data_IF_965601765224
#
_entry.id   IF_965601765224
#
_cell.length_a   1.000
_cell.length_b   1.000
_cell.length_c   1.000
_cell.angle_alpha   90.00
_cell.angle_beta   90.00
_cell.angle_gamma   90.00
#
_symmetry.space_group_name_H-M   'P 1'
#
loop_
_entity.id
_entity.type
_entity.pdbx_description
1 polymer ?
#
# COMPACT_ATOMS: atom_id res chain seq x y z
N UNK A 1 -8.71 51.32 35.88
CA UNK A 1 -9.38 51.99 34.46
C UNK A 1 -8.32 52.47 33.68
N UNK A 2 -7.78 52.67 32.94
CA UNK A 2 -6.14 52.89 32.59
C UNK A 2 -6.38 53.74 31.14
N UNK A 3 -6.48 55.13 31.08
CA UNK A 3 -6.79 55.86 30.47
C UNK A 3 -5.18 55.77 29.09
N UNK A 4 -5.81 55.47 28.06
CA UNK A 4 -4.93 55.18 26.80
C UNK A 4 -5.18 56.82 26.01
N UNK A 5 -3.79 57.17 26.10
CA UNK A 5 -3.63 58.77 25.10
C UNK A 5 -3.76 58.74 23.41
N UNK A 6 -4.84 58.82 23.11
CA UNK A 6 -5.38 59.07 21.61
C UNK A 6 -3.64 60.09 20.98
N UNK A 7 -3.02 59.62 20.42
CA UNK A 7 -2.08 59.27 19.43
C UNK A 7 -2.73 59.25 17.99
N UNK A 8 -2.24 60.34 17.05
CA UNK A 8 -2.55 60.73 15.69
C UNK A 8 -1.98 59.29 15.20
N UNK A 9 -1.67 58.58 15.26
CA UNK A 9 -1.31 56.82 14.32
C UNK A 9 -2.42 56.22 14.72
N UNK A 10 -3.24 55.30 13.67
CA UNK A 10 -3.79 54.27 13.34
C UNK A 10 -3.12 53.06 14.23
N UNK A 11 -3.52 52.81 15.47
CA UNK A 11 -3.29 51.89 15.86
C UNK A 11 -3.73 50.13 15.70
N UNK A 12 -2.66 49.50 13.96
CA UNK A 12 -2.89 48.04 13.28
C UNK A 12 -2.54 47.13 14.55
N UNK A 13 -3.78 46.39 14.73
CA UNK A 13 -3.07 45.27 16.15
C UNK A 13 -2.15 44.44 15.41
N UNK A 14 -0.67 44.40 15.76
CA UNK A 14 0.26 43.58 15.35
C UNK A 14 -0.45 42.30 15.06
N UNK A 15 -1.33 41.25 15.85
CA UNK A 15 -1.26 40.59 15.66
C UNK A 15 -2.44 40.59 14.78
N UNK A 16 -2.54 39.96 13.86
CA UNK A 16 -4.11 39.45 13.25
C UNK A 16 -4.53 38.36 14.31
N UNK A 17 -5.34 38.94 14.69
CA UNK A 17 -6.75 38.07 15.07
C UNK A 17 -7.18 37.51 13.42
N UNK A 18 -6.97 36.22 13.63
CA UNK A 18 -7.45 35.58 11.98
C UNK A 18 -9.30 35.55 12.32
N UNK A 19 -9.83 36.36 11.68
CA UNK A 19 -11.40 36.60 11.64
C UNK A 19 -11.68 34.90 11.31
N UNK A 20 -11.82 34.29 12.43
CA UNK A 20 -12.37 32.44 12.50
C UNK A 20 -13.69 33.03 11.30
N UNK A 21 -13.18 33.07 9.72
CA UNK A 21 -14.26 32.65 9.27
C UNK A 21 -15.11 31.37 9.56
N UNK A 22 -16.07 31.30 10.22
CA UNK A 22 -17.04 30.17 10.14
C UNK A 22 -16.64 29.64 8.91
N UNK A 23 -15.90 28.63 8.63
CA UNK A 23 -16.15 27.83 7.06
C UNK A 23 -17.28 27.11 7.43
N UNK A 24 -18.00 28.10 7.04
CA UNK A 24 -19.63 27.10 7.15
C UNK A 24 -19.28 25.36 6.29
N UNK A 25 -19.22 24.26 6.74
CA UNK A 25 -18.70 22.88 6.62
C UNK A 25 -20.02 22.82 4.97
N UNK A 26 -21.24 23.06 4.92
CA UNK A 26 -21.99 23.29 3.83
C UNK A 26 -21.53 24.11 2.66
N UNK A 27 -20.75 24.77 2.63
CA UNK A 27 -20.48 25.81 2.16
C UNK A 27 -18.76 25.42 1.21
N UNK A 28 -18.28 24.31 1.96
CA UNK A 28 -16.77 23.24 1.25
C UNK A 28 -17.64 22.42 0.96
N UNK A 29 -18.24 22.82 -0.54
CA UNK A 29 -17.86 22.40 -1.70
C UNK A 29 -16.37 21.85 -2.03
N UNK A 30 -15.68 20.62 -1.85
CA UNK A 30 -14.72 20.04 -2.19
C UNK A 30 -14.93 20.39 -4.05
N UNK A 31 -14.42 21.87 -4.06
CA UNK A 31 -14.80 21.58 -5.79
C UNK A 31 -13.80 20.46 -6.67
N UNK A 32 -14.50 19.83 -7.09
CA UNK A 32 -13.83 19.29 -8.03
C UNK A 32 -12.81 19.59 -9.08
N UNK A 33 -11.41 19.62 -8.49
CA UNK A 33 -10.62 20.68 -8.94
C UNK A 33 -10.06 20.36 -10.04
N UNK A 34 -10.15 19.31 -11.02
CA UNK A 34 -10.20 19.04 -12.43
C UNK A 34 -11.74 18.27 -13.21
N UNK A 35 -11.46 17.97 -14.24
CA UNK A 35 -12.19 17.78 -14.97
C UNK A 35 -11.60 15.78 -14.19
N UNK A 36 -12.27 14.75 -14.37
CA UNK A 36 -12.31 13.49 -13.96
C UNK A 36 -11.78 12.72 -15.86
N UNK A 37 -10.40 12.71 -15.03
CA UNK A 37 -9.58 12.24 -16.07
C UNK A 37 -9.28 10.78 -15.75
N UNK A 38 -8.78 9.76 -17.15
CA UNK A 38 -8.65 8.48 -16.39
C UNK A 38 -7.00 8.30 -16.40
N UNK A 39 -6.53 7.60 -15.47
CA UNK A 39 -5.10 7.74 -14.60
C UNK A 39 -4.67 6.23 -14.97
N UNK A 40 -3.52 6.11 -15.51
CA UNK A 40 -3.09 4.54 -15.06
C UNK A 40 -1.67 4.48 -14.74
N UNK A 41 -1.24 3.80 -13.46
CA UNK A 41 0.04 3.94 -12.98
C UNK A 41 0.04 2.02 -13.52
N UNK A 42 1.58 1.65 -13.36
CA UNK A 42 2.45 0.45 -13.75
C UNK A 42 3.13 0.57 -12.91
N UNK A 43 3.71 -0.79 -12.38
CA UNK A 43 4.70 -1.30 -11.69
C UNK A 43 4.87 -2.48 -11.75
N UNK A 44 6.36 -2.81 -12.24
CA UNK A 44 6.83 -4.13 -12.47
C UNK A 44 8.45 -4.56 -12.15
N UNK A 45 8.18 -5.33 -10.98
CA UNK A 45 9.55 -6.27 -10.59
C UNK A 45 9.85 -7.19 -11.15
N UNK A 46 10.81 -7.58 -11.55
CA UNK A 46 11.55 -8.50 -12.15
C UNK A 46 13.04 -8.72 -11.46
N UNK A 47 12.63 -10.33 -10.52
CA UNK A 47 13.53 -10.32 -9.83
C UNK A 47 14.23 -11.98 -10.30
N UNK A 48 16.08 -12.45 -9.73
CA UNK A 48 15.84 -13.90 -9.83
C UNK A 48 16.54 -13.89 -7.85
N UNK A 49 16.10 -14.94 -7.69
CA UNK A 49 16.22 -15.46 -6.69
C UNK A 49 17.08 -16.56 -7.11
N UNK A 50 18.94 -16.26 -6.32
CA UNK A 50 19.71 -17.04 -6.60
C UNK A 50 19.78 -18.58 -5.64
N UNK A 51 19.52 -18.36 -4.41
CA UNK A 51 19.26 -19.73 -3.28
C UNK A 51 18.31 -20.50 -4.20
N UNK A 52 17.15 -20.17 -4.45
CA UNK A 52 16.01 -21.49 -4.85
C UNK A 52 16.26 -21.76 -6.60
N UNK A 53 16.75 -20.66 -7.44
CA UNK A 53 16.86 -20.81 -8.61
C UNK A 53 15.58 -20.75 -9.28
N UNK A 54 14.88 -19.11 -8.70
CA UNK A 54 13.34 -19.33 -9.19
C UNK A 54 13.37 -17.43 -9.85
N UNK A 55 12.58 -17.51 -10.89
CA UNK A 55 12.25 -15.86 -11.16
C UNK A 55 11.05 -15.63 -10.54
N UNK A 56 11.52 -13.90 -10.10
CA UNK A 56 9.97 -13.53 -9.08
C UNK A 56 9.43 -12.42 -9.79
N UNK A 57 8.36 -12.12 -10.40
CA UNK A 57 7.78 -11.11 -11.16
C UNK A 57 6.35 -10.55 -10.34
N UNK A 58 6.73 -9.42 -10.07
CA UNK A 58 5.43 -8.49 -9.37
C UNK A 58 5.18 -7.45 -10.04
N UNK A 59 3.44 -7.64 -10.16
CA UNK A 59 3.34 -6.76 -10.78
C UNK A 59 1.99 -5.58 -9.92
N UNK A 60 2.06 -4.40 -10.24
CA UNK A 60 0.75 -3.66 -9.63
C UNK A 60 0.06 -2.51 -10.79
N UNK A 61 -0.68 -2.59 -10.85
CA UNK A 61 -1.44 -1.94 -12.33
C UNK A 61 -3.10 -1.46 -11.48
N UNK A 62 -2.53 -0.01 -11.78
CA UNK A 62 -3.99 0.86 -11.29
C UNK A 62 -4.28 1.81 -12.21
N UNK A 63 -5.67 1.29 -12.42
CA UNK A 63 -6.73 2.04 -13.78
C UNK A 63 -7.75 2.62 -13.29
N UNK A 64 -8.20 3.90 -13.87
CA UNK A 64 -9.25 4.81 -13.46
C UNK A 64 -9.45 6.04 -13.39
N UNK A 65 -10.42 6.73 -12.62
CA UNK A 65 -10.51 8.41 -12.62
C UNK A 65 -9.47 8.43 -11.37
N UNK A 66 -9.83 9.86 -10.85
CA UNK A 66 -9.39 10.36 -9.98
C UNK A 66 -9.34 9.92 -8.35
N UNK A 67 -10.87 9.43 -7.79
CA UNK A 67 -11.38 8.93 -6.15
C UNK A 67 -11.10 7.39 -6.69
N UNK A 68 -11.86 6.31 -7.87
CA UNK A 68 -12.16 5.48 -7.87
C UNK A 68 -11.41 4.42 -9.43
N UNK A 69 -10.52 3.78 -8.88
CA UNK A 69 -9.37 3.12 -9.74
C UNK A 69 -10.10 1.39 -9.80
N UNK A 70 -9.45 0.95 -10.56
CA UNK A 70 -9.33 -0.96 -10.35
C UNK A 70 -7.85 -1.08 -10.23
N UNK A 71 -7.41 -1.80 -9.15
CA UNK A 71 -6.64 -2.49 -8.41
C UNK A 71 -6.36 -3.72 -9.21
N UNK A 72 -5.00 -4.00 -10.03
CA UNK A 72 -4.43 -5.35 -10.67
C UNK A 72 -3.43 -5.42 -9.83
N UNK A 73 -3.17 -6.57 -8.65
CA UNK A 73 -2.21 -6.77 -8.41
C UNK A 73 -1.58 -8.28 -8.21
N UNK A 74 -0.29 -8.46 -9.03
CA UNK A 74 0.20 -10.04 -8.81
C UNK A 74 1.43 -9.86 -8.18
N UNK A 75 1.27 -10.23 -7.03
CA UNK A 75 2.55 -10.47 -6.06
C UNK A 75 3.24 -11.90 -6.08
N UNK A 76 4.59 -11.64 -5.94
CA UNK A 76 5.91 -12.57 -5.97
C UNK A 76 5.95 -13.92 -6.73
N UNK A 77 5.33 -13.47 -7.90
CA UNK A 77 4.79 -14.69 -8.82
C UNK A 77 6.00 -15.81 -9.21
N UNK A 78 6.32 -16.54 -8.32
CA UNK A 78 7.37 -17.48 -8.57
C UNK A 78 7.25 -18.38 -9.90
N UNK A 79 8.35 -18.25 -10.92
CA UNK A 79 8.16 -19.13 -12.14
C UNK A 79 9.79 -19.83 -11.75
N UNK A 80 9.57 -21.37 -11.99
CA UNK A 80 10.41 -22.23 -11.84
C UNK A 80 10.61 -23.07 -12.87
N UNK A 81 12.00 -22.93 -13.58
CA UNK A 81 12.02 -24.07 -14.98
C UNK A 81 10.51 -24.00 -16.37
N UNK A 82 10.15 -22.18 -15.97
CA UNK A 82 9.17 -22.44 -17.21
C UNK A 82 7.67 -22.62 -16.48
N UNK A 83 7.37 -23.14 -15.32
CA UNK A 83 6.06 -23.09 -14.51
C UNK A 83 6.08 -22.54 -13.43
N UNK A 84 4.93 -21.74 -13.38
CA UNK A 84 4.16 -20.92 -12.28
C UNK A 84 4.43 -21.95 -11.05
N UNK A 85 5.36 -21.58 -10.22
CA UNK A 85 5.04 -22.29 -8.78
C UNK A 85 4.02 -21.55 -7.82
N UNK A 86 4.00 -19.99 -7.87
CA UNK A 86 3.57 -19.63 -7.03
C UNK A 86 2.58 -17.96 -7.35
N UNK A 87 1.28 -17.50 -7.64
CA UNK A 87 0.87 -16.52 -7.71
C UNK A 87 -0.14 -16.31 -6.88
N UNK A 88 -0.35 -15.39 -6.46
CA UNK A 88 -1.30 -14.08 -5.89
C UNK A 88 -1.90 -12.96 -6.68
N UNK A 89 -2.89 -13.24 -7.21
CA UNK A 89 -3.71 -12.44 -7.36
C UNK A 89 -4.86 -11.24 -7.54
N UNK A 90 -4.87 -10.43 -6.88
CA UNK A 90 -6.09 -9.17 -6.46
C UNK A 90 -6.66 -8.76 -7.64
N UNK A 91 -7.57 -8.29 -7.97
CA UNK A 91 -8.62 -7.44 -8.38
C UNK A 91 -9.60 -7.06 -7.72
N UNK A 92 -9.11 -5.83 -7.19
CA UNK A 92 -10.10 -4.57 -6.28
C UNK A 92 -10.43 -3.44 -7.00
N UNK A 93 -11.34 -3.18 -6.53
CA UNK A 93 -11.83 -1.90 -6.53
C UNK A 93 -11.34 -1.18 -5.70
N UNK A 94 -10.54 0.13 -5.85
CA UNK A 94 -9.79 0.73 -5.13
C UNK A 94 -10.85 2.45 -4.85
N UNK A 95 -10.82 2.66 -3.58
CA UNK A 95 -11.41 4.09 -3.95
C UNK A 95 -10.79 4.86 -2.73
N UNK A 96 -10.56 6.15 -2.63
CA UNK A 96 -9.42 7.13 -2.37
C UNK A 96 -10.53 7.70 -1.04
N UNK A 97 -10.61 7.62 0.17
CA UNK A 97 -11.11 8.01 1.27
C UNK A 97 -10.92 9.26 1.63
N UNK A 98 -9.13 9.83 1.63
CA UNK A 98 -8.37 10.76 2.39
C UNK A 98 -7.42 11.08 1.71
N UNK A 99 -6.84 11.82 1.80
CA UNK A 99 -5.33 12.19 0.92
C UNK A 99 -4.63 11.30 1.11
N UNK A 100 -4.30 10.25 2.08
CA UNK A 100 -3.14 9.37 2.38
C UNK A 100 -3.97 7.90 2.52
N UNK A 101 -5.26 7.80 1.98
CA UNK A 101 -6.06 6.71 2.46
C UNK A 101 -7.20 6.30 1.57
N UNK A 102 -7.08 5.11 1.23
CA UNK A 102 -8.13 4.37 0.32
C UNK A 102 -8.13 3.19 0.62
N UNK A 103 -9.77 2.55 0.69
CA UNK A 103 -10.35 1.48 0.47
C UNK A 103 -10.12 1.02 -0.37
N UNK A 104 -10.16 -0.81 -0.33
CA UNK A 104 -10.26 -1.59 -1.45
C UNK A 104 -11.17 -2.83 -1.32
N UNK A 105 -11.71 -3.61 -1.96
CA UNK A 105 -12.49 -4.19 -2.37
C UNK A 105 -12.66 -5.10 -3.39
N UNK A 106 -12.65 -6.62 -3.05
CA UNK A 106 -12.95 -7.37 -4.46
C UNK A 106 -12.25 -8.43 -4.16
N UNK A 107 -11.75 -9.75 -5.29
CA UNK A 107 -11.85 -11.20 -5.33
C UNK A 107 -10.16 -11.23 -5.39
N UNK A 108 -9.85 -12.23 -4.60
CA UNK A 108 -8.50 -12.97 -4.89
C UNK A 108 -8.01 -14.48 -5.34
N UNK A 109 -7.16 -14.37 -6.41
CA UNK A 109 -6.90 -15.79 -7.04
C UNK A 109 -5.77 -15.98 -6.29
N UNK A 110 -5.63 -17.01 -5.38
CA UNK A 110 -4.32 -17.87 -4.53
C UNK A 110 -4.36 -19.19 -5.26
N UNK A 111 -3.02 -19.46 -5.81
CA UNK A 111 -2.66 -20.48 -6.59
C UNK A 111 -2.12 -21.54 -5.52
N UNK A 112 -1.34 -21.26 -5.10
CA UNK A 112 0.28 -21.90 -4.20
C UNK A 112 0.31 -20.88 -3.06
N UNK A 113 0.72 -21.82 -1.48
CA UNK A 113 0.92 -23.57 -1.64
C UNK A 113 -0.49 -24.27 -1.46
N UNK A 114 -1.91 -23.19 -2.07
CA UNK A 114 -3.07 -23.93 -1.87
C UNK A 114 -2.69 -25.40 -2.62
N UNK A 115 -3.33 -26.38 -2.44
CA UNK A 115 -3.89 -27.99 -3.13
C UNK A 115 -4.75 -27.56 -3.99
N UNK A 116 -5.44 -26.49 -4.14
CA UNK A 116 -5.60 -26.23 -5.82
C UNK A 116 -6.27 -24.81 -5.49
N UNK A 117 -6.02 -24.51 -6.88
CA UNK A 117 -6.47 -22.72 -7.13
C UNK A 117 -7.81 -22.21 -6.18
N UNK A 118 -7.94 -21.25 -5.82
CA UNK A 118 -9.19 -20.92 -5.22
C UNK A 118 -9.52 -18.96 -5.42
N UNK A 119 -10.54 -18.95 -5.06
CA UNK A 119 -11.00 -17.65 -5.49
C UNK A 119 -11.34 -16.95 -3.63
N UNK A 120 -10.87 -16.28 -3.17
CA UNK A 120 -11.62 -15.45 -2.02
C UNK A 120 -12.08 -13.93 -2.40
N UNK A 121 -13.12 -13.60 -1.42
CA UNK A 121 -13.93 -12.48 -0.94
C UNK A 121 -12.49 -11.72 -0.66
N UNK A 122 -11.83 -10.17 -0.66
CA UNK A 122 -10.98 -9.49 0.07
C UNK A 122 -11.54 -8.40 0.87
N UNK A 123 -11.29 -7.47 1.27
CA UNK A 123 -11.01 -5.90 1.76
C UNK A 123 -9.81 -5.96 2.28
N UNK A 124 -9.62 -4.16 2.20
CA UNK A 124 -8.34 -3.57 2.63
C UNK A 124 -8.27 -2.59 3.05
N UNK A 125 -7.09 -1.98 3.14
CA UNK A 125 -7.15 -0.01 3.06
C UNK A 125 -5.81 -0.32 2.83
N UNK A 126 -5.30 0.67 1.61
CA UNK A 126 -4.24 1.05 1.27
C UNK A 126 -3.62 2.67 1.40
N UNK A 127 -2.95 3.12 2.42
CA UNK A 127 -2.35 4.38 2.52
C UNK A 127 -1.46 4.46 3.06
N UNK A 128 -0.46 5.78 2.87
CA UNK A 128 0.34 5.98 3.61
C UNK A 128 -0.11 6.65 4.90
N UNK A 129 0.98 6.10 6.26
CA UNK A 129 1.37 6.45 7.36
C UNK A 129 2.27 7.67 7.52
N UNK A 130 2.23 8.76 8.76
CA UNK A 130 3.60 9.40 9.27
C UNK A 130 4.60 9.03 8.47
N UNK A 131 5.81 9.50 8.42
CA UNK A 131 7.08 9.09 8.10
C UNK A 131 7.56 7.94 6.87
N UNK A 132 6.14 8.58 5.76
CA UNK A 132 6.18 7.95 4.53
C UNK A 132 6.18 6.46 4.71
N UNK A 133 5.26 6.03 5.51
CA UNK A 133 5.37 4.73 5.70
C UNK A 133 4.06 4.17 4.90
N UNK A 134 4.31 3.32 3.70
CA UNK A 134 3.77 2.12 3.51
C UNK A 134 2.80 1.85 3.84
N UNK A 135 1.68 1.26 3.52
CA UNK A 135 0.70 0.61 4.49
C UNK A 135 -0.14 -0.09 3.69
N UNK A 136 0.00 -1.47 3.89
CA UNK A 136 -1.35 -2.00 3.05
C UNK A 136 -1.99 -3.20 4.17
N UNK A 137 -3.54 -3.37 4.31
CA UNK A 137 -3.56 -3.68 5.24
C UNK A 137 -4.98 -4.96 4.60
N UNK A 138 -4.97 -6.27 4.28
CA UNK A 138 -5.82 -7.05 3.44
C UNK A 138 -6.17 -8.06 4.32
N UNK A 139 -7.74 -7.76 4.11
CA UNK A 139 -8.21 -9.32 4.79
C UNK A 139 -9.11 -10.15 3.92
N UNK A 140 -9.25 -11.49 3.81
CA UNK A 140 -9.59 -12.45 2.93
C UNK A 140 -10.74 -13.27 3.96
N UNK A 141 -11.51 -13.74 3.17
CA UNK A 141 -12.54 -14.86 3.77
C UNK A 141 -12.59 -16.15 2.85
N UNK A 142 -11.84 -16.78 3.68
CA UNK A 142 -12.03 -18.42 2.83
C UNK A 142 -12.29 -19.56 3.57
N UNK A 143 -12.76 -20.49 3.02
CA UNK A 143 -13.63 -21.58 3.75
C UNK A 143 -14.19 -21.41 5.52
N UNK A 144 -14.66 -20.15 6.15
CA UNK A 144 -15.22 -19.97 7.15
C UNK A 144 -13.74 -19.37 8.07
N UNK A 145 -12.29 -19.10 7.09
CA UNK A 145 -11.47 -18.82 7.78
C UNK A 145 -11.44 -17.02 7.77
N UNK A 146 -10.48 -16.16 8.53
CA UNK A 146 -10.07 -15.16 7.97
C UNK A 146 -8.44 -15.14 7.80
N UNK A 147 -8.13 -14.66 6.86
CA UNK A 147 -6.85 -14.05 6.49
C UNK A 147 -6.59 -12.95 6.51
N UNK A 148 -5.80 -12.36 7.79
CA UNK A 148 -5.21 -10.50 7.05
C UNK A 148 -3.71 -10.89 7.08
N UNK A 149 -3.98 -9.85 6.58
CA UNK A 149 -2.16 -9.75 5.59
C UNK A 149 -2.04 -8.50 5.59
N UNK A 150 -0.96 -7.78 6.49
CA UNK A 150 -0.19 -6.81 6.74
C UNK A 150 1.24 -6.49 6.29
N UNK A 151 1.29 -5.54 4.94
CA UNK A 151 2.05 -4.92 4.80
C UNK A 151 2.67 -3.53 5.24
N UNK A 152 3.74 -3.31 5.13
CA UNK A 152 4.30 -2.14 6.35
C UNK A 152 5.77 -2.09 5.20
N UNK A 153 6.19 -0.89 4.64
CA UNK A 153 7.27 -0.56 3.78
C UNK A 153 7.79 1.00 4.20
N UNK A 154 9.06 1.48 3.74
CA UNK A 154 9.09 2.34 3.54
C UNK A 154 10.82 2.61 3.46
N UNK A 155 10.42 3.72 2.27
CA UNK A 155 11.63 4.14 1.09
C UNK A 155 12.83 5.01 1.72
N UNK A 156 13.41 4.93 2.31
CA UNK A 156 14.60 5.68 2.79
C UNK A 156 16.05 6.44 1.63
N UNK A 157 15.41 7.37 1.71
CA UNK A 157 16.74 7.95 0.71
C UNK A 157 18.00 8.46 1.44
N UNK A 158 19.20 7.75 0.90
CA UNK A 158 20.50 7.64 1.74
C UNK A 158 21.52 8.72 1.22
N UNK A 159 21.70 8.52 -0.63
CA UNK A 159 21.98 9.21 -1.26
C UNK A 159 20.98 9.83 -2.60
N UNK A 160 21.62 11.04 -3.47
CA UNK A 160 20.64 11.55 -4.58
C UNK A 160 19.76 10.46 -5.20
N UNK A 161 20.52 9.02 -5.96
CA UNK A 161 19.85 8.36 -6.33
C UNK A 161 19.77 6.72 -5.93
N UNK A 162 20.40 6.58 -4.64
CA UNK A 162 20.60 5.61 -3.96
C UNK A 162 19.22 5.63 -2.71
N UNK A 163 17.96 4.61 -2.68
CA UNK A 163 17.44 4.29 -1.41
C UNK A 163 17.47 2.58 -0.87
N UNK A 164 16.75 2.79 0.06
CA UNK A 164 16.91 1.52 0.94
C UNK A 164 15.20 1.44 1.30
N UNK A 165 14.74 0.45 0.26
CA UNK A 165 13.24 0.08 1.51
C UNK A 165 13.49 -1.07 2.81
N UNK A 166 12.89 -0.51 3.50
CA UNK A 166 12.77 -1.58 4.34
C UNK A 166 11.33 -2.35 4.43
N UNK A 167 11.20 -3.21 4.29
CA UNK A 167 9.56 -3.65 4.19
C UNK A 167 9.31 -4.87 5.83
N UNK A 168 8.23 -5.01 6.04
CA UNK A 168 7.45 -5.89 6.56
C UNK A 168 6.16 -6.36 6.22
N UNK A 169 6.17 -7.82 6.29
CA UNK A 169 5.19 -8.54 5.89
C UNK A 169 4.40 -9.30 7.25
N UNK A 170 2.91 -9.67 7.53
CA UNK A 170 2.87 -10.41 8.68
C UNK A 170 1.56 -10.85 8.04
N UNK A 171 1.58 -12.21 7.92
CA UNK A 171 0.16 -13.13 7.34
C UNK A 171 -0.28 -13.26 8.46
N UNK A 172 -1.56 -13.19 9.25
CA UNK A 172 -2.30 -14.18 10.63
C UNK A 172 -3.46 -14.71 10.40
N UNK A 173 -4.00 -15.91 10.56
CA UNK A 173 -5.24 -16.84 10.13
C UNK A 173 -6.01 -16.99 11.65
N UNK A 174 -7.36 -16.82 11.01
CA UNK A 174 -7.81 -17.02 12.53
C UNK A 174 -8.51 -18.71 12.85
N UNK A 175 -8.05 -19.61 11.63
CA UNK A 175 -8.56 -20.52 11.48
C UNK A 175 -7.52 -21.47 10.83
N UNK A 176 -7.00 -22.83 11.36
CA UNK A 176 -6.33 -23.55 10.11
C UNK A 176 -7.50 -23.85 8.87
N UNK A 177 -6.72 -23.99 8.07
CA UNK A 177 -7.26 -24.48 6.43
C UNK A 177 -6.49 -25.65 5.71
N UNK A 178 -6.93 -26.86 6.40
CA UNK A 178 -6.09 -27.56 5.41
C UNK A 178 -5.46 -27.82 4.16
N UNK A 179 -6.76 -26.94 3.09
CA UNK A 179 -6.54 -27.02 1.54
C UNK A 179 -5.83 -25.92 1.36
N UNK A 180 -5.40 -24.47 2.15
CA UNK A 180 -5.09 -23.74 1.78
C UNK A 180 -4.03 -23.39 2.76
N UNK A 181 -2.68 -24.35 3.02
CA UNK A 181 -1.81 -24.50 4.16
C UNK A 181 -1.45 -23.76 4.92
N UNK A 182 -2.46 -22.63 5.75
CA UNK A 182 -2.21 -21.41 6.63
C UNK A 182 -2.76 -22.08 7.55
N UNK A 183 -1.94 -22.34 9.31
CA UNK A 183 -1.83 -22.46 10.59
C UNK A 183 -3.06 -21.26 11.04
N UNK A 184 -3.69 -21.71 12.08
CA UNK A 184 -4.55 -20.59 13.22
C UNK A 184 -3.31 -20.21 13.41
N UNK A 185 -3.07 -18.37 13.77
CA UNK A 185 -1.88 -17.86 14.63
C UNK A 185 -1.28 -17.03 13.80
N UNK A 186 -0.20 -16.51 13.87
CA UNK A 186 0.86 -15.64 13.14
C UNK A 186 1.13 -17.17 12.18
N UNK A 187 1.24 -16.85 11.17
CA UNK A 187 1.58 -17.89 9.85
C UNK A 187 3.16 -17.68 9.37
N UNK A 188 2.89 -16.03 9.13
CA UNK A 188 4.27 -16.32 8.80
C UNK A 188 4.98 -14.36 8.99
N UNK A 189 6.23 -14.45 9.49
CA UNK A 189 6.81 -13.19 9.32
C UNK A 189 7.71 -12.97 7.95
N UNK A 190 7.79 -11.76 7.68
CA UNK A 190 8.65 -11.42 6.71
C UNK A 190 9.03 -10.38 7.05
N UNK A 191 11.01 -9.94 6.93
CA UNK A 191 11.46 -8.77 6.57
C UNK A 191 12.13 -8.80 5.69
N UNK A 192 11.93 -7.45 5.07
CA UNK A 192 12.24 -7.28 3.80
C UNK A 192 13.39 -5.69 3.60
N UNK A 193 14.45 -6.33 2.96
CA UNK A 193 15.16 -4.69 3.08
C UNK A 193 16.04 -4.94 1.39
N UNK A 194 15.15 -4.21 0.88
CA UNK A 194 15.75 -3.92 -0.57
C UNK A 194 16.66 -2.33 -0.71
N UNK A 195 17.95 -2.47 -1.03
CA UNK A 195 18.24 -1.29 -1.36
C UNK A 195 18.56 -1.36 -3.16
N UNK A 196 18.16 0.20 -3.47
CA UNK A 196 18.01 0.15 -5.00
C UNK A 196 18.48 1.71 -5.33
N UNK A 197 19.20 1.28 -6.94
CA UNK A 197 19.78 2.65 -7.31
C UNK A 197 18.91 3.25 -8.39
N UNK A 198 18.72 4.32 -8.03
CA UNK A 198 17.46 4.88 -9.24
C UNK A 198 18.38 5.42 -10.38
N UNK A 199 18.57 4.50 -11.41
CA UNK A 199 19.16 5.01 -13.19
C UNK A 199 18.48 6.35 -13.60
N UNK A 200 17.41 5.85 -13.73
CA UNK A 200 16.63 7.05 -14.56
C UNK A 200 15.32 7.48 -13.75
N UNK A 201 14.01 8.23 -13.81
CA UNK A 201 12.80 7.92 -13.40
C UNK A 201 12.08 6.75 -13.73
N UNK A 202 11.01 6.10 -12.76
CA UNK A 202 10.66 5.27 -13.57
C UNK A 202 11.25 3.80 -14.00
N UNK A 203 12.89 4.00 -13.68
CA UNK A 203 13.49 2.62 -13.65
C UNK A 203 14.78 2.41 -12.84
N UNK A 204 14.31 1.64 -11.81
CA UNK A 204 15.63 0.77 -11.00
C UNK A 204 16.13 0.05 -10.86
N UNK A 205 17.22 -0.28 -10.02
CA UNK A 205 17.98 -1.34 -9.98
C UNK A 205 18.37 -1.86 -8.58
N UNK A 206 17.90 -2.82 -8.54
CA UNK A 206 17.62 -3.27 -6.54
C UNK A 206 18.63 -4.69 -6.61
N UNK A 207 18.73 -4.63 -5.19
CA UNK A 207 19.46 -6.27 -4.66
C UNK A 207 18.55 -6.51 -3.40
N UNK A 208 18.16 -7.64 -3.23
CA UNK A 208 16.78 -7.74 -2.15
C UNK A 208 17.48 -8.86 -0.93
N UNK A 209 16.89 -8.53 0.20
CA UNK A 209 17.10 -9.35 1.46
C UNK A 209 16.07 -9.94 1.98
N UNK A 210 15.40 -11.02 1.62
CA UNK A 210 14.06 -11.29 2.75
C UNK A 210 14.47 -12.38 3.57
N UNK A 211 14.27 -12.40 4.55
CA UNK A 211 14.11 -13.35 5.56
C UNK A 211 12.67 -13.43 5.93
N UNK A 212 12.47 -14.49 6.04
CA UNK A 212 10.64 -15.61 6.19
C UNK A 212 11.39 -16.30 7.28
N UNK A 213 10.32 -15.77 8.59
CA UNK A 213 9.66 -16.54 9.82
C UNK A 213 8.79 -17.15 10.13
N UNK A 214 8.53 -18.39 9.57
CA UNK A 214 7.53 -19.29 9.48
C UNK A 214 7.03 -19.72 11.57
N UNK A 215 5.57 -19.41 11.90
CA UNK A 215 5.01 -19.42 13.15
C UNK A 215 4.25 -20.62 12.89
N UNK A 216 3.63 -21.47 12.19
CA UNK A 216 2.29 -22.26 11.87
C UNK A 216 2.89 -23.61 11.52
#
# INVERSE_FOLDING_TARGET
MRFISKTPYHNRPIVRVDEETPLIPALINHPMGHPARFYTANFLDLANDFSKNTQEISFKGLYGGDFNKLKLNAENAEIKKGKVTDLDLDIFYWHLISQFWAIEGGVNYFNQPAVHPYWQPGIGIDGLMPYFIDTNIRTYFYAGSVKFDVELSRDTQITNNFFIRAGIESIFATKTVPLAPIASGMNEMQYTVRPYYRVMPGFNVFAQYQYTKDYG
#
